data_IF_916240627160
#
_entry.id   IF_916240627160
#
_cell.length_a   1.000
_cell.length_b   1.000
_cell.length_c   1.000
_cell.angle_alpha   90.00
_cell.angle_beta   90.00
_cell.angle_gamma   90.00
#
_symmetry.space_group_name_H-M   'P 1'
#
loop_
_entity.id
_entity.type
_entity.pdbx_description
1 polymer ?
#
# COMPACT_ATOMS: atom_id res chain seq x y z
N UNK A 1 -7.22 -11.58 12.98
CA UNK A 1 -5.85 -10.72 13.78
C UNK A 1 -6.82 -9.90 15.28
N UNK A 2 -8.20 -9.13 14.99
CA UNK A 2 -8.69 -8.74 15.88
C UNK A 2 -9.06 -9.93 17.29
N UNK A 3 -9.67 -11.46 16.79
CA UNK A 3 -10.30 -12.47 17.63
C UNK A 3 -9.00 -12.96 18.20
N UNK A 4 -7.59 -12.97 17.35
CA UNK A 4 -6.24 -13.81 17.78
C UNK A 4 -5.71 -12.75 19.24
N UNK A 5 -5.56 -11.15 19.00
CA UNK A 5 -5.52 -10.50 19.51
C UNK A 5 -5.76 -10.56 21.00
N UNK A 6 -7.33 -10.78 21.05
CA UNK A 6 -8.38 -10.94 22.24
C UNK A 6 -7.76 -12.37 22.82
N UNK A 7 -7.29 -13.44 22.29
CA UNK A 7 -7.28 -14.56 22.57
C UNK A 7 -6.27 -14.37 23.20
N UNK A 8 -4.66 -13.66 22.88
CA UNK A 8 -3.32 -13.57 23.13
C UNK A 8 -3.56 -12.89 24.55
N UNK A 9 -4.64 -11.57 24.46
CA UNK A 9 -4.63 -10.95 25.60
C UNK A 9 -5.78 -10.04 26.13
N UNK A 10 -6.91 -11.17 26.74
CA UNK A 10 -7.94 -10.85 27.14
C UNK A 10 -8.19 -9.69 27.82
N UNK A 11 -7.43 -9.36 28.60
CA UNK A 11 -7.35 -8.25 29.66
C UNK A 11 -7.62 -6.99 29.01
N UNK A 12 -7.40 -7.00 27.74
CA UNK A 12 -7.06 -5.68 26.85
C UNK A 12 -8.47 -5.72 25.74
N UNK A 13 -9.61 -6.47 25.71
CA UNK A 13 -10.66 -7.10 24.93
C UNK A 13 -11.06 -5.47 24.59
N UNK A 14 -11.50 -5.40 25.72
CA UNK A 14 -12.44 -3.85 25.26
C UNK A 14 -11.26 -2.95 24.81
N UNK A 15 -10.14 -2.70 24.61
CA UNK A 15 -9.69 -1.36 24.15
C UNK A 15 -9.05 -2.10 22.67
N UNK A 16 -9.05 -3.46 22.15
CA UNK A 16 -8.78 -4.20 20.99
C UNK A 16 -10.01 -4.05 20.38
N UNK A 17 -11.25 -3.81 20.47
CA UNK A 17 -12.24 -3.95 19.70
C UNK A 17 -12.27 -1.96 19.47
N UNK A 18 -12.30 -1.47 20.83
CA UNK A 18 -12.42 0.32 20.82
C UNK A 18 -11.26 0.44 19.38
N UNK A 19 -10.24 0.00 19.31
CA UNK A 19 -9.10 0.06 18.03
C UNK A 19 -9.70 0.03 16.60
N UNK A 20 -10.11 -1.43 16.59
CA UNK A 20 -10.88 -1.68 15.29
C UNK A 20 -12.30 -1.01 14.82
N UNK A 21 -12.86 -0.75 15.99
CA UNK A 21 -14.35 0.61 15.39
C UNK A 21 -14.36 1.42 15.40
N UNK A 22 -12.88 2.04 15.55
CA UNK A 22 -12.81 3.31 15.12
C UNK A 22 -11.42 3.50 14.60
N UNK A 23 -11.02 2.45 14.08
CA UNK A 23 -9.70 2.51 13.27
C UNK A 23 -9.69 3.39 11.96
N UNK A 24 -10.88 3.34 10.95
CA UNK A 24 -11.10 4.52 9.98
C UNK A 24 -11.11 6.03 10.77
N UNK A 25 -11.41 5.99 11.91
CA UNK A 25 -10.92 7.83 12.65
C UNK A 25 -9.56 8.14 12.61
N UNK A 26 -8.72 7.33 12.28
CA UNK A 26 -7.44 7.56 12.36
C UNK A 26 -6.90 8.17 11.37
N UNK A 27 -7.29 7.97 10.07
CA UNK A 27 -7.16 8.42 8.84
C UNK A 27 -7.25 10.01 8.72
N UNK A 28 -7.10 10.92 9.12
CA UNK A 28 -7.41 12.59 9.25
C UNK A 28 -7.34 13.12 8.07
N UNK A 29 -6.67 12.18 7.21
CA UNK A 29 -6.00 13.23 5.31
C UNK A 29 -5.73 12.33 4.74
N UNK A 30 -6.47 12.70 3.37
CA UNK A 30 -5.72 11.88 1.85
C UNK A 30 -5.24 12.84 1.66
N UNK A 31 -4.06 12.59 1.07
CA UNK A 31 -3.18 14.02 0.41
C UNK A 31 -3.38 13.93 -1.37
N UNK A 32 -4.36 14.62 -1.52
CA UNK A 32 -4.71 15.01 -2.69
C UNK A 32 -4.03 14.57 -4.11
N UNK A 33 -2.49 15.31 -4.15
CA UNK A 33 -1.68 15.29 -4.80
C UNK A 33 -1.24 13.81 -5.03
N UNK A 34 -1.20 12.68 -4.47
CA UNK A 34 -1.27 11.63 -4.74
C UNK A 34 -2.08 10.88 -5.49
N UNK A 35 -3.50 11.39 -5.28
CA UNK A 35 -4.22 10.92 -5.58
C UNK A 35 -4.43 11.87 -7.47
N UNK A 36 -4.09 13.13 -7.50
CA UNK A 36 -4.11 14.02 -8.84
C UNK A 36 -2.75 12.89 -9.45
N UNK A 37 -1.52 12.34 -8.62
CA UNK A 37 -0.81 11.42 -9.58
C UNK A 37 -1.23 10.28 -9.98
N UNK A 38 -2.06 9.79 -9.25
CA UNK A 38 -2.85 8.76 -9.80
C UNK A 38 -3.35 8.56 -11.13
N UNK A 39 -4.48 9.92 -10.90
CA UNK A 39 -5.09 10.48 -12.08
C UNK A 39 -4.44 10.21 -13.39
N UNK A 40 -3.31 11.62 -13.31
CA UNK A 40 -2.89 11.66 -14.04
C UNK A 40 -1.53 10.50 -14.77
N UNK A 41 -1.23 9.29 -14.17
CA UNK A 41 -0.54 8.34 -14.73
C UNK A 41 -1.97 7.50 -15.06
N UNK A 42 -3.44 7.37 -14.81
CA UNK A 42 -3.86 6.37 -15.67
C UNK A 42 -4.36 7.04 -16.58
N UNK A 43 -4.68 8.72 -17.02
CA UNK A 43 -4.69 9.24 -18.11
C UNK A 43 -3.96 8.94 -18.92
N UNK A 44 -2.49 8.71 -19.06
CA UNK A 44 -1.23 8.16 -19.56
C UNK A 44 -1.19 6.66 -20.04
N UNK A 45 -2.39 5.91 -19.41
CA UNK A 45 -2.35 4.74 -19.59
C UNK A 45 -1.56 3.93 -18.97
N UNK A 46 -0.98 4.43 -17.86
CA UNK A 46 0.06 3.76 -16.98
C UNK A 46 -0.58 2.34 -15.95
N UNK A 47 -0.79 1.53 -15.98
CA UNK A 47 -0.89 0.57 -14.89
C UNK A 47 -0.67 1.01 -13.50
N UNK A 48 -1.13 1.09 -12.35
CA UNK A 48 -0.40 1.31 -11.26
C UNK A 48 -1.65 0.39 -10.15
N UNK A 49 -0.56 -0.09 -9.42
CA UNK A 49 -1.00 -0.98 -8.53
C UNK A 49 -0.56 -1.04 -6.81
N UNK A 50 -1.50 -0.93 -6.30
CA UNK A 50 -1.16 -1.23 -4.72
C UNK A 50 -0.94 -2.14 -3.90
N UNK A 51 0.58 -1.78 -2.73
CA UNK A 51 1.43 -2.74 -2.74
C UNK A 51 1.49 -2.63 -1.02
N UNK A 52 0.36 -3.36 0.34
CA UNK A 52 -0.02 -2.19 1.27
C UNK A 52 0.28 -2.99 2.20
N UNK A 53 1.06 -2.43 3.45
CA UNK A 53 1.38 -3.49 4.81
C UNK A 53 -0.09 -2.89 5.59
N UNK A 54 -1.62 -3.73 5.28
CA UNK A 54 -2.48 -2.90 5.77
C UNK A 54 -3.27 -4.40 6.38
N UNK A 55 -3.93 -3.99 7.27
CA UNK A 55 -4.44 -5.67 8.06
C UNK A 55 -5.81 -5.52 7.50
N UNK A 56 -6.51 -7.23 6.43
CA UNK A 56 -7.35 -7.29 5.76
C UNK A 56 -8.53 -6.40 6.60
N UNK A 57 -8.74 -7.11 7.80
CA UNK A 57 -9.98 -7.02 8.67
C UNK A 57 -10.74 -5.01 8.70
N UNK A 58 -9.41 -4.29 8.76
CA UNK A 58 -9.58 -2.91 9.11
C UNK A 58 -9.61 -2.24 7.26
N UNK A 59 -9.17 -3.15 6.45
CA UNK A 59 -9.07 -2.66 4.87
C UNK A 59 -10.66 -2.42 4.06
N UNK A 60 -10.89 -3.28 4.55
CA UNK A 60 -12.19 -4.08 4.39
C UNK A 60 -13.49 -2.55 3.79
N UNK A 61 -13.77 -2.52 2.78
CA UNK A 61 -14.89 -1.21 3.26
C UNK A 61 -14.05 0.27 3.12
N UNK A 62 -13.07 0.22 2.64
CA UNK A 62 -11.98 1.29 2.53
C UNK A 62 -12.24 2.08 1.45
N UNK A 63 -13.07 1.13 -0.32
CA UNK A 63 -12.82 1.21 -1.25
C UNK A 63 -14.32 1.98 -1.59
N UNK A 64 -15.11 2.09 -0.56
CA UNK A 64 -16.18 2.39 -0.54
C UNK A 64 -16.34 4.18 0.04
N UNK A 65 -15.28 4.57 1.02
CA UNK A 65 -15.05 5.45 1.44
C UNK A 65 -14.08 6.62 0.93
N UNK A 66 -13.44 5.26 0.38
CA UNK A 66 -12.58 6.14 -0.26
C UNK A 66 -11.86 5.74 -2.49
N UNK A 67 -12.90 6.39 -2.97
CA UNK A 67 -13.37 5.72 -4.43
C UNK A 67 -12.15 5.60 -5.12
N UNK A 68 -11.21 6.79 -4.86
CA UNK A 68 -10.03 6.98 -5.97
C UNK A 68 -9.18 4.68 -5.10
N UNK A 69 -9.14 4.43 -4.54
CA UNK A 69 -8.81 2.80 -4.38
C UNK A 69 -9.36 2.16 -5.94
N UNK A 70 -10.41 2.68 -6.40
CA UNK A 70 -11.17 1.64 -7.19
C UNK A 70 -10.41 2.05 -8.83
N UNK A 71 -9.35 3.29 -8.94
CA UNK A 71 -8.91 3.43 -9.83
C UNK A 71 -7.55 2.47 -10.15
N UNK A 72 -6.92 1.88 -9.33
CA UNK A 72 -5.84 1.32 -9.14
C UNK A 72 -5.97 -0.43 -10.16
N UNK A 73 -5.48 -0.79 -11.21
CA UNK A 73 -5.25 -1.91 -11.27
C UNK A 73 -5.49 -3.18 -10.80
N UNK A 74 -4.71 -2.82 -9.25
CA UNK A 74 -5.38 -3.75 -8.47
C UNK A 74 -3.94 -3.90 -7.20
N UNK A 75 -4.76 -4.62 -5.81
CA UNK A 75 -4.31 -4.39 -4.80
C UNK A 75 -3.97 -5.65 -4.36
N UNK A 76 -3.04 -5.55 -3.25
CA UNK A 76 -2.23 -6.63 -2.63
C UNK A 76 -2.10 -6.46 -1.15
N UNK A 77 -2.99 -6.56 -0.16
CA UNK A 77 -3.15 -5.71 1.29
C UNK A 77 -2.51 -7.35 2.06
N UNK A 78 -1.87 -7.01 2.66
CA UNK A 78 -0.59 -7.41 3.82
C UNK A 78 -1.09 -8.62 4.21
N UNK A 79 -2.29 -8.36 5.12
CA UNK A 79 -3.09 -9.12 6.18
C UNK A 79 -3.76 -10.02 5.48
N UNK A 80 -4.07 -10.08 3.58
CA UNK A 80 -5.29 -11.07 3.24
C UNK A 80 -4.09 -12.33 2.91
N UNK A 81 -2.87 -11.87 2.34
CA UNK A 81 -2.02 -12.76 1.84
C UNK A 81 -0.86 -13.38 2.96
N UNK A 82 -1.04 -12.94 4.56
CA UNK A 82 0.07 -13.44 5.37
C UNK A 82 1.38 -12.89 5.07
N UNK A 83 1.67 -12.04 4.23
CA UNK A 83 2.88 -11.50 3.51
C UNK A 83 3.12 -9.95 4.04
N UNK A 84 4.25 -9.83 4.44
CA UNK A 84 4.40 -8.23 4.77
C UNK A 84 5.74 -7.85 4.12
N UNK A 85 5.57 -6.29 3.87
CA UNK A 85 7.14 -5.43 3.44
C UNK A 85 8.09 -5.44 4.88
N UNK A 86 9.35 -5.57 4.69
CA UNK A 86 9.99 -5.51 3.39
C UNK A 86 10.47 -7.39 2.99
N UNK A 87 9.38 -8.28 3.39
CA UNK A 87 9.92 -9.63 2.74
C UNK A 87 10.04 -9.56 1.23
N UNK A 88 10.63 -10.03 0.77
CA UNK A 88 10.48 -10.71 -0.74
C UNK A 88 9.62 -11.35 -1.30
N UNK A 89 8.59 -12.33 -0.54
CA UNK A 89 8.16 -13.00 -1.29
C UNK A 89 6.78 -12.13 -1.22
N UNK A 90 6.37 -10.75 -0.43
CA UNK A 90 4.97 -9.85 -1.01
C UNK A 90 5.50 -9.29 -2.48
N UNK A 91 6.91 -9.11 -2.41
CA UNK A 91 7.05 -8.05 -3.83
C UNK A 91 6.98 -9.32 -5.05
N UNK A 92 7.50 -10.63 -4.38
CA UNK A 92 7.15 -11.88 -5.36
C UNK A 92 5.98 -12.06 -6.10
N UNK A 93 5.29 -11.38 -5.08
CA UNK A 93 3.73 -12.28 -5.49
C UNK A 93 3.08 -11.13 -6.51
N UNK A 94 3.48 -9.87 -5.70
CA UNK A 94 3.21 -8.60 -6.67
C UNK A 94 3.30 -8.96 -8.21
N UNK A 95 4.70 -9.16 -8.46
CA UNK A 95 5.52 -9.17 -9.69
C UNK A 95 4.36 -10.61 -10.39
N UNK A 96 4.31 -11.95 -9.63
CA UNK A 96 3.84 -12.85 -10.21
C UNK A 96 2.29 -12.84 -10.78
N UNK A 97 1.20 -11.99 -9.75
CA UNK A 97 -0.18 -11.75 -9.78
C UNK A 97 -0.04 -10.44 -10.97
N UNK A 98 1.02 -9.33 -11.10
CA UNK A 98 0.37 -8.54 -12.21
C UNK A 98 1.27 -8.50 -13.09
N UNK A 99 1.76 -9.77 -13.16
CA UNK A 99 2.89 -9.65 -14.51
C UNK A 99 4.24 -8.75 -14.73
N UNK A 100 4.29 -8.10 -13.38
CA UNK A 100 5.21 -6.99 -13.78
C UNK A 100 6.76 -7.43 -14.21
N UNK A 101 7.56 -6.45 -14.79
CA UNK A 101 8.70 -6.28 -15.24
C UNK A 101 9.45 -5.31 -14.43
N UNK A 102 10.19 -5.93 -13.34
CA UNK A 102 10.77 -4.99 -12.02
C UNK A 102 11.77 -3.89 -12.79
N UNK A 103 11.93 -3.75 -13.64
CA UNK A 103 13.32 -2.94 -14.78
C UNK A 103 12.24 -1.95 -15.66
N UNK A 104 10.95 -2.15 -15.41
CA UNK A 104 9.94 -1.52 -16.25
C UNK A 104 9.07 -1.32 -14.95
N UNK A 105 9.12 -0.83 -13.90
CA UNK A 105 7.83 -1.15 -12.77
C UNK A 105 8.78 -0.52 -11.47
N UNK A 106 7.98 1.14 -11.52
CA UNK A 106 8.39 1.76 -10.46
C UNK A 106 7.84 1.42 -9.02
N UNK A 107 8.80 1.09 -7.62
CA UNK A 107 8.28 0.88 -7.08
C UNK A 107 8.28 2.54 -5.80
N UNK A 108 7.45 2.83 -5.13
CA UNK A 108 7.02 4.26 -4.14
C UNK A 108 7.14 3.66 -2.76
N UNK A 109 7.47 4.10 -2.23
CA UNK A 109 7.09 3.90 -0.53
C UNK A 109 7.98 4.69 0.23
N UNK A 110 7.39 5.61 1.48
CA UNK A 110 8.10 5.87 2.81
C UNK A 110 9.03 5.18 3.18
N UNK A 111 9.24 4.29 3.48
CA UNK A 111 10.42 3.37 4.08
C UNK A 111 11.18 2.85 3.72
N UNK A 112 12.62 3.41 4.07
CA UNK A 112 13.79 2.80 3.16
C UNK A 112 14.11 1.55 2.83
N UNK A 113 13.74 0.51 3.64
CA UNK A 113 13.73 -1.07 3.96
C UNK A 113 12.78 -1.72 3.01
N UNK A 114 11.68 -1.23 2.75
CA UNK A 114 11.23 -1.36 1.83
C UNK A 114 11.70 -1.34 -0.07
N UNK A 115 12.15 0.09 0.27
CA UNK A 115 12.73 0.62 -0.96
C UNK A 115 13.68 -0.23 -1.67
N UNK A 116 14.92 -0.53 -0.37
CA UNK A 116 16.29 -1.94 -0.63
C UNK A 116 15.41 -3.12 -0.80
N UNK A 117 14.12 -3.43 -0.54
CA UNK A 117 13.58 -4.74 -0.58
C UNK A 117 13.69 -4.73 -2.13
N UNK A 118 13.03 -3.53 -2.42
CA UNK A 118 12.35 -3.66 -4.20
C UNK A 118 13.58 -3.62 -4.94
N UNK A 119 14.64 -2.74 -4.56
CA UNK A 119 15.56 -2.23 -5.40
C UNK A 119 16.49 -3.52 -5.34
N UNK A 120 16.56 -4.37 -4.54
CA UNK A 120 17.04 -5.70 -4.63
C UNK A 120 16.78 -6.89 -5.40
N UNK A 121 15.47 -7.10 -5.84
CA UNK A 121 14.82 -7.70 -6.84
C UNK A 121 14.87 -6.67 -8.14
N UNK A 122 15.15 -6.11 -8.39
CA UNK A 122 15.56 -5.19 -9.83
C UNK A 122 14.46 -4.06 -10.29
N UNK A 123 13.42 -3.61 -9.40
CA UNK A 123 12.31 -2.46 -9.56
C UNK A 123 12.95 -1.34 -9.33
N UNK A 124 12.68 0.04 -10.11
CA UNK A 124 12.94 1.27 -10.10
C UNK A 124 12.41 1.67 -8.68
N UNK A 125 13.05 2.28 -8.36
CA UNK A 125 12.29 2.61 -6.85
C UNK A 125 12.51 4.60 -6.62
N UNK A 126 11.50 4.69 -6.08
CA UNK A 126 11.47 6.08 -4.98
C UNK A 126 11.00 6.00 -3.88
N UNK A 127 12.36 6.62 -3.36
CA UNK A 127 11.75 6.54 -1.49
C UNK A 127 11.00 7.71 -1.48
N UNK A 128 9.99 8.02 -1.05
CA UNK A 128 9.38 9.00 -0.90
C UNK A 128 8.68 9.11 0.44
N UNK A 129 9.82 9.89 0.95
CA UNK A 129 9.76 10.70 2.63
C UNK A 129 8.43 12.13 2.64
N UNK A 130 8.83 12.48 1.22
CA UNK A 130 7.94 13.97 1.04
C UNK A 130 7.13 13.76 0.38
N UNK A 131 5.20 13.70 0.52
CA UNK A 131 4.30 12.92 -0.13
C UNK A 131 4.14 14.36 -1.54
N UNK A 132 4.19 15.72 -1.07
CA UNK A 132 4.15 16.61 -2.25
C UNK A 132 5.00 16.61 -3.21
N UNK A 133 6.33 15.94 -2.94
CA UNK A 133 7.19 16.27 -4.05
C UNK A 133 7.08 14.87 -5.34
N UNK A 134 6.20 13.81 -5.33
CA UNK A 134 5.74 12.59 -5.87
C UNK A 134 5.36 13.08 -7.72
N UNK A 135 5.02 14.02 -8.15
CA UNK A 135 4.83 14.38 -9.42
C UNK A 135 6.54 14.97 -10.21
N UNK A 136 7.46 15.28 -9.20
CA UNK A 136 8.47 15.44 -9.51
C UNK A 136 9.40 14.19 -9.59
N UNK A 137 8.66 13.16 -8.84
CA UNK A 137 10.06 12.09 -8.77
C UNK A 137 9.36 11.41 -9.49
N UNK A 138 7.93 10.73 -9.85
CA UNK A 138 7.29 10.40 -11.12
C UNK A 138 7.83 10.56 -12.54
N UNK A 139 7.99 12.13 -12.35
CA UNK A 139 8.31 12.56 -13.77
C UNK A 139 9.68 12.29 -14.48
N UNK A 140 10.60 11.75 -13.53
CA UNK A 140 11.90 11.08 -13.73
C UNK A 140 11.92 9.93 -14.66
N UNK A 141 10.80 9.30 -14.55
CA UNK A 141 10.60 7.90 -15.40
C UNK A 141 9.18 8.07 -16.14
N UNK A 142 8.86 8.94 -16.29
CA UNK A 142 8.22 8.91 -17.80
C UNK A 142 8.06 9.76 -18.76
#
# INVERSE_FOLDING_TARGET
AETDLIKTYPEYEDKIKLYYKNHHKMFRKIFQYSVDVLEHLKNKKYECYVLSNWSWETFQGMDKKYPFLNKFDGLIISGKQKLVKPNAEIYKLAKSRFNLIPEETVFIDDKKENIEAAKNLGFLTIHLTVPEIIIQEINKFI
#
